data_IF_236078334687
#
_entry.id   IF_236078334687
#
_cell.length_a   1.000
_cell.length_b   1.000
_cell.length_c   1.000
_cell.angle_alpha   90.00
_cell.angle_beta   90.00
_cell.angle_gamma   90.00
#
_symmetry.space_group_name_H-M   'P 1'
#
loop_
_entity.id
_entity.type
_entity.pdbx_description
1 polymer ?
#
# COMPACT_ATOMS: atom_id res chain seq x y z
N UNK A 1 -26.56 11.59 -16.80
CA UNK A 1 -25.21 10.37 -16.41
C UNK A 1 -25.78 10.85 -15.26
N UNK A 2 -25.85 9.89 -14.21
CA UNK A 2 -25.99 9.55 -12.95
C UNK A 2 -24.40 9.65 -13.02
N UNK A 3 -23.72 11.21 -11.73
CA UNK A 3 -22.86 10.91 -10.83
C UNK A 3 -22.78 9.58 -10.30
N UNK A 4 -22.42 8.26 -10.31
CA UNK A 4 -21.68 7.00 -9.37
C UNK A 4 -20.74 7.82 -8.05
N UNK A 5 -21.06 8.42 -7.49
CA UNK A 5 -20.16 8.55 -6.13
C UNK A 5 -19.10 7.75 -6.09
N UNK A 6 -17.59 8.03 -7.16
CA UNK A 6 -16.83 7.07 -6.17
C UNK A 6 -16.49 6.70 -4.98
N UNK A 7 -16.65 6.05 -4.44
CA UNK A 7 -16.68 5.59 -3.21
C UNK A 7 -15.57 5.84 -2.70
N UNK A 8 -15.07 6.61 -1.44
CA UNK A 8 -13.50 6.30 -0.97
C UNK A 8 -13.62 6.29 0.61
N UNK A 9 -12.49 4.82 0.65
CA UNK A 9 -12.48 4.25 1.68
C UNK A 9 -11.35 4.79 2.60
N UNK A 10 -11.86 4.69 3.85
CA UNK A 10 -10.97 5.59 4.80
C UNK A 10 -9.85 4.50 5.23
N UNK A 11 -9.02 4.73 5.71
CA UNK A 11 -7.55 3.99 6.57
C UNK A 11 -8.50 3.41 7.85
N UNK A 12 -8.45 1.87 8.05
CA UNK A 12 -9.35 1.64 9.33
C UNK A 12 -8.17 1.34 10.62
N UNK A 13 -6.70 1.86 10.15
CA UNK A 13 -5.64 1.65 11.17
C UNK A 13 -4.56 2.56 11.12
N UNK A 14 -5.24 3.82 10.54
CA UNK A 14 -4.26 5.26 10.70
C UNK A 14 -4.23 5.55 12.63
N UNK A 15 -3.07 6.58 12.89
CA UNK A 15 -2.68 6.51 13.77
C UNK A 15 -2.87 5.46 14.96
N UNK A 16 -2.91 3.69 14.50
CA UNK A 16 -2.57 2.80 15.76
C UNK A 16 -1.81 1.80 14.89
N UNK A 17 -1.91 1.82 13.62
CA UNK A 17 -0.52 0.86 13.35
C UNK A 17 0.42 1.28 12.47
N UNK A 18 0.27 2.29 12.59
CA UNK A 18 1.38 3.27 11.36
C UNK A 18 1.05 4.87 12.00
N UNK A 19 1.44 6.14 12.21
CA UNK A 19 1.56 7.20 12.31
C UNK A 19 0.17 8.01 11.20
N UNK A 20 -0.48 8.65 12.10
CA UNK A 20 -1.90 9.18 10.98
C UNK A 20 -1.83 10.42 10.43
N UNK A 21 -0.57 11.30 10.80
CA UNK A 21 -0.14 12.52 10.47
C UNK A 21 1.17 11.81 9.01
N UNK A 22 0.72 12.75 7.94
CA UNK A 22 1.98 12.65 6.71
C UNK A 22 3.27 12.35 6.92
N UNK A 23 3.35 13.71 7.62
CA UNK A 23 4.67 14.07 7.85
C UNK A 23 5.43 13.35 8.96
N UNK A 24 4.58 12.82 9.85
CA UNK A 24 5.47 11.74 10.45
C UNK A 24 4.89 10.21 10.18
N UNK A 25 4.65 9.91 9.18
CA UNK A 25 4.49 8.77 8.62
C UNK A 25 5.63 9.11 7.69
N UNK A 26 5.61 9.69 6.62
CA UNK A 26 6.99 10.12 5.83
C UNK A 26 7.93 9.65 6.72
N UNK A 27 8.66 10.39 7.35
CA UNK A 27 9.72 10.18 8.61
C UNK A 27 9.99 8.96 8.74
N UNK A 28 8.88 8.24 9.18
CA UNK A 28 8.81 6.53 9.75
C UNK A 28 9.53 5.87 8.73
N UNK A 29 8.87 6.20 7.64
CA UNK A 29 9.06 5.10 6.10
C UNK A 29 10.51 5.33 5.90
N UNK A 30 10.74 6.44 5.31
CA UNK A 30 12.16 7.26 4.94
C UNK A 30 13.75 6.70 6.14
N UNK A 31 13.17 6.57 7.58
CA UNK A 31 14.22 6.01 8.32
C UNK A 31 14.19 4.74 8.07
N UNK A 32 12.99 3.48 7.55
CA UNK A 32 13.23 2.29 7.07
C UNK A 32 13.94 2.42 5.74
N UNK A 33 13.52 3.07 4.69
CA UNK A 33 14.32 3.04 3.59
C UNK A 33 15.77 3.06 3.60
N UNK A 34 16.46 4.22 4.14
CA UNK A 34 17.16 4.36 4.56
C UNK A 34 18.44 3.36 4.61
N UNK A 35 17.94 2.47 5.45
CA UNK A 35 18.59 1.25 5.89
C UNK A 35 18.74 -0.45 5.37
N UNK A 36 18.23 -0.18 4.01
CA UNK A 36 18.35 -0.58 2.85
C UNK A 36 19.50 -0.17 1.78
N UNK A 37 20.07 -1.12 1.45
CA UNK A 37 21.26 -1.18 0.16
C UNK A 37 20.94 -2.01 -1.18
N UNK A 38 20.35 -3.30 -1.00
CA UNK A 38 20.21 -4.15 -1.61
C UNK A 38 19.17 -3.75 -2.87
N UNK A 39 19.42 -4.06 -4.07
CA UNK A 39 18.90 -4.25 -5.56
C UNK A 39 18.85 -5.39 -5.67
N UNK A 40 18.18 -5.62 -6.65
CA UNK A 40 17.98 -7.15 -7.27
C UNK A 40 17.95 -6.76 -8.95
N UNK A 41 18.35 -7.12 -9.79
CA UNK A 41 18.35 -6.91 -11.51
C UNK A 41 17.63 -7.40 -11.93
N UNK A 42 16.88 -7.25 -13.49
CA UNK A 42 15.64 -8.06 -13.78
C UNK A 42 14.67 -7.00 -14.23
N UNK A 43 13.27 -7.85 -14.11
CA UNK A 43 12.14 -6.71 -14.13
C UNK A 43 11.36 -7.28 -12.99
N UNK A 44 11.03 -6.13 -12.35
CA UNK A 44 10.50 -6.60 -10.77
C UNK A 44 8.73 -6.75 -11.45
N UNK A 45 8.28 -8.07 -11.09
CA UNK A 45 7.00 -7.97 -11.74
C UNK A 45 5.67 -8.48 -10.58
N UNK A 46 6.54 -8.55 -8.69
CA UNK A 46 5.77 -8.25 -7.93
C UNK A 46 6.90 -8.50 -6.60
N UNK A 47 6.23 -7.67 -5.24
CA UNK A 47 6.82 -8.09 -4.13
C UNK A 47 6.07 -8.41 -2.93
N UNK A 48 6.71 -9.22 -2.17
CA UNK A 48 6.04 -9.50 -0.89
C UNK A 48 6.45 -8.87 0.51
N UNK A 49 5.74 -8.11 1.10
CA UNK A 49 6.19 -7.54 2.36
C UNK A 49 4.96 -8.01 2.95
N UNK A 50 5.46 -8.18 4.61
CA UNK A 50 5.04 -8.25 6.18
C UNK A 50 3.59 -7.03 6.18
N UNK A 51 2.46 -7.56 6.78
CA UNK A 51 1.78 -6.42 6.76
C UNK A 51 1.41 -6.14 8.07
N UNK A 52 1.80 -6.23 9.24
CA UNK A 52 2.21 -6.34 10.76
C UNK A 52 2.40 -4.58 10.75
N UNK A 53 1.78 -4.20 11.83
CA UNK A 53 2.13 -2.33 12.48
C UNK A 53 3.54 -2.10 12.05
N UNK A 54 3.82 -0.73 11.45
CA UNK A 54 5.09 -0.56 10.89
C UNK A 54 6.08 -0.53 11.75
N UNK A 55 6.06 -0.45 13.52
CA UNK A 55 7.50 -0.71 14.16
C UNK A 55 7.77 -2.12 14.48
N UNK A 56 7.11 -2.74 13.67
CA UNK A 56 7.06 -4.39 13.73
C UNK A 56 8.00 -4.59 12.29
N UNK A 57 7.07 -4.48 11.48
CA UNK A 57 7.08 -5.31 9.60
C UNK A 57 8.07 -3.91 9.19
N UNK A 58 7.63 -3.11 9.45
CA UNK A 58 8.20 -1.76 8.59
C UNK A 58 10.12 -1.77 8.42
N UNK A 59 10.97 -2.21 9.00
CA UNK A 59 12.08 -2.58 9.05
C UNK A 59 12.27 -3.76 8.04
N UNK A 60 11.52 -4.69 7.41
CA UNK A 60 11.68 -5.88 6.66
C UNK A 60 11.11 -5.44 5.04
N UNK A 61 9.68 -4.98 5.40
CA UNK A 61 8.88 -4.32 4.44
C UNK A 61 9.52 -3.76 3.45
N UNK A 62 10.74 -2.53 4.14
CA UNK A 62 11.48 -1.81 3.46
C UNK A 62 12.63 -2.02 2.26
N UNK A 63 12.90 -3.63 2.78
CA UNK A 63 13.87 -4.19 1.50
C UNK A 63 13.19 -4.16 0.16
N UNK A 64 11.66 -4.72 0.34
CA UNK A 64 10.88 -5.05 -0.68
C UNK A 64 10.49 -3.68 -1.51
N UNK A 65 10.04 -2.81 -0.88
CA UNK A 65 9.50 -1.56 -1.15
C UNK A 65 10.17 -0.58 -1.82
N UNK A 66 11.64 -0.61 -1.21
CA UNK A 66 13.43 -0.01 -1.83
C UNK A 66 12.97 -0.29 -3.81
N UNK A 67 13.07 -1.58 -3.69
CA UNK A 67 13.33 -1.89 -5.26
C UNK A 67 12.07 -1.36 -6.31
N UNK A 68 11.34 -0.55 -6.26
CA UNK A 68 10.27 0.26 -6.41
C UNK A 68 10.75 1.83 -7.16
N UNK A 69 12.29 2.42 -6.00
CA UNK A 69 12.63 3.12 -6.63
C UNK A 69 13.30 3.18 -7.84
N UNK A 70 13.72 4.34 -8.93
CA UNK A 70 13.65 4.46 -10.56
C UNK A 70 12.66 3.42 -11.13
N UNK A 71 12.00 2.53 -10.79
CA UNK A 71 10.55 1.67 -11.96
C UNK A 71 9.56 2.59 -11.72
N UNK A 72 9.10 2.72 -12.52
CA UNK A 72 7.74 3.00 -12.85
C UNK A 72 6.74 2.21 -13.03
N UNK A 73 5.32 2.15 -12.74
CA UNK A 73 4.52 1.36 -12.87
C UNK A 73 2.83 2.23 -12.88
N UNK A 74 2.21 2.03 -14.04
CA UNK A 74 0.99 2.30 -14.42
C UNK A 74 0.07 2.05 -12.94
N UNK A 75 -0.44 0.95 -12.51
CA UNK A 75 -0.76 -0.10 -11.74
C UNK A 75 -0.54 -0.70 -10.72
N UNK A 76 -0.86 -0.60 -9.54
CA UNK A 76 -0.03 -1.99 -8.81
C UNK A 76 -1.38 -2.71 -8.06
N UNK A 77 -1.15 -4.26 -8.51
CA UNK A 77 -2.25 -4.88 -7.52
C UNK A 77 -1.85 -5.54 -6.13
N UNK A 78 -2.57 -4.83 -5.21
CA UNK A 78 -2.38 -5.58 -3.73
C UNK A 78 -3.19 -6.34 -3.58
N UNK A 79 -2.73 -7.34 -3.10
CA UNK A 79 -3.03 -8.86 -2.55
C UNK A 79 -2.92 -9.17 -1.04
N UNK A 80 -4.11 -9.43 -0.17
CA UNK A 80 -3.73 -9.78 0.66
C UNK A 80 -4.84 -10.58 1.34
N UNK A 81 -4.86 -11.52 2.51
CA UNK A 81 -5.49 -12.31 3.07
C UNK A 81 -6.70 -11.60 3.64
N UNK A 82 -8.20 -12.29 4.04
CA UNK A 82 -8.95 -11.81 5.08
C UNK A 82 -8.52 -12.42 6.16
N UNK A 83 -8.66 -11.11 7.10
CA UNK A 83 -8.57 -11.87 8.66
C UNK A 83 -9.58 -12.23 9.56
N UNK A 84 -11.06 -11.70 9.10
CA UNK A 84 -12.08 -11.60 9.76
C UNK A 84 -13.17 -12.13 8.88
N UNK A 85 -13.06 -12.24 7.75
CA UNK A 85 -14.56 -13.15 6.90
C UNK A 85 -13.93 -14.05 6.05
N UNK A 86 -14.34 -15.27 6.58
CA UNK A 86 -14.10 -16.53 5.06
C UNK A 86 -14.88 -16.35 4.14
N UNK A 87 -14.17 -16.40 2.96
CA UNK A 87 -15.08 -16.82 1.59
C UNK A 87 -14.18 -17.18 0.34
N UNK A 88 -15.02 -18.15 -0.42
CA UNK A 88 -14.74 -18.54 -1.60
C UNK A 88 -14.44 -17.72 -2.84
N UNK A 89 -13.17 -17.75 -3.58
CA UNK A 89 -12.48 -16.96 -4.42
C UNK A 89 -11.81 -15.57 -3.75
N UNK A 90 -12.39 -14.66 -4.76
CA UNK A 90 -11.50 -13.08 -4.83
C UNK A 90 -12.49 -12.12 -4.12
N UNK A 91 -12.16 -11.10 -3.74
CA UNK A 91 -13.14 -9.78 -3.23
C UNK A 91 -12.18 -8.73 -4.21
N UNK A 92 -13.22 -7.66 -4.53
CA UNK A 92 -12.28 -6.78 -5.26
C UNK A 92 -13.23 -5.57 -5.26
N UNK A 93 -12.64 -4.21 -4.90
CA UNK A 93 -13.25 -2.40 -4.81
C UNK A 93 -12.93 -2.16 -6.35
N UNK A 94 -14.26 -2.08 -7.03
CA UNK A 94 -14.13 -1.97 -8.48
C UNK A 94 -13.95 -0.60 -8.59
N UNK A 95 -13.84 0.55 -8.11
CA UNK A 95 -13.82 1.54 -8.39
C UNK A 95 -14.02 3.11 -7.37
N UNK A 96 -13.44 4.16 -7.61
CA UNK A 96 -13.52 4.91 -6.12
C UNK A 96 -11.63 4.95 -6.05
N UNK A 97 -11.40 4.88 -4.18
CA UNK A 97 -10.40 4.64 -4.04
C UNK A 97 -9.90 4.78 -2.21
N UNK A 98 -8.75 4.41 -1.84
CA UNK A 98 -8.03 4.06 -0.76
C UNK A 98 -7.88 5.55 -0.24
N UNK A 99 -8.31 5.95 1.37
CA UNK A 99 -7.26 7.27 1.59
C UNK A 99 -6.34 6.52 2.43
N UNK A 100 -5.47 7.47 2.31
CA UNK A 100 -4.24 7.29 2.74
C UNK A 100 -3.62 8.90 3.57
N UNK A 101 -3.02 8.47 4.62
CA UNK A 101 -2.47 9.88 5.22
C UNK A 101 -1.44 10.52 3.89
N UNK A 102 -1.20 10.07 2.90
CA UNK A 102 -0.75 11.00 1.87
C UNK A 102 -1.99 11.18 0.23
N UNK A 103 -2.73 11.17 0.83
CA UNK A 103 -4.12 11.35 0.00
C UNK A 103 -4.73 9.92 -0.83
N UNK A 104 -5.76 10.30 -1.75
CA UNK A 104 -6.53 8.96 -2.19
C UNK A 104 -5.18 8.15 -3.34
N UNK A 105 -5.33 7.43 -2.77
CA UNK A 105 -4.97 5.95 -4.09
C UNK A 105 -6.08 5.57 -4.73
N UNK A 106 -5.97 5.87 -5.87
CA UNK A 106 -7.10 5.87 -6.74
C UNK A 106 -7.45 4.39 -7.02
N UNK A 107 -8.82 3.90 -7.16
CA UNK A 107 -8.77 2.45 -8.23
C UNK A 107 -8.76 2.20 -9.51
N UNK A 108 -7.96 2.20 -10.22
CA UNK A 108 -8.09 1.37 -11.74
C UNK A 108 -9.05 1.33 -12.18
N UNK A 109 -10.45 1.92 -12.63
CA UNK A 109 -11.54 1.23 -13.25
C UNK A 109 -11.68 1.22 -14.85
N UNK A 110 -10.33 0.38 -15.12
CA UNK A 110 -10.36 0.11 -16.80
C UNK A 110 -10.74 0.85 -17.96
N UNK A 111 -10.95 2.31 -17.29
CA UNK A 111 -11.58 3.88 -18.19
C UNK A 111 -9.93 4.45 -18.98
#
# INVERSE_FOLDING_TARGET
>A
MAMITKHIRRPAVAGTWYPGSPDTLAAALDRHLQRTSRDVAGDLVALIAPHAGLMYSGPVAAHAYRLLRERRFDVAVLVGPSHFVSFDGVSIVRAGGFETPFGVAAIDDGT
#
